data_IF_795029131312
#
_entry.id   IF_795029131312
#
_cell.length_a   1.000
_cell.length_b   1.000
_cell.length_c   1.000
_cell.angle_alpha   90.00
_cell.angle_beta   90.00
_cell.angle_gamma   90.00
#
_symmetry.space_group_name_H-M   'P 1'
#
loop_
_entity.id
_entity.type
_entity.pdbx_description
1 polymer ?
#
# COMPACT_ATOMS: atom_id res chain seq x y z
N UNK A 1 1.65 -6.30 -14.74
CA UNK A 1 1.04 -6.51 -12.80
C UNK A 1 1.46 -7.09 -12.16
N UNK A 2 1.40 -8.71 -12.60
CA UNK A 2 1.56 -10.20 -11.41
C UNK A 2 2.91 -10.19 -11.26
N UNK A 3 3.69 -9.85 -12.46
CA UNK A 3 5.14 -10.48 -12.24
C UNK A 3 5.82 -9.25 -11.27
N UNK A 4 5.09 -8.00 -11.77
CA UNK A 4 5.48 -7.08 -10.94
C UNK A 4 5.36 -7.07 -9.55
N UNK A 5 4.72 -7.68 -8.54
CA UNK A 5 3.64 -7.78 -7.87
C UNK A 5 4.53 -8.74 -6.79
N UNK A 6 4.78 -10.20 -7.63
CA UNK A 6 5.60 -11.00 -7.30
C UNK A 6 6.49 -10.66 -6.49
N UNK A 7 7.96 -10.02 -7.69
CA UNK A 7 8.94 -9.72 -7.59
C UNK A 7 9.03 -8.55 -6.00
N UNK A 8 7.66 -7.21 -6.05
CA UNK A 8 8.07 -6.72 -5.04
C UNK A 8 7.79 -7.54 -3.78
N UNK A 9 6.41 -8.89 -3.45
CA UNK A 9 6.47 -9.15 -2.43
C UNK A 9 7.61 -9.64 -1.66
N UNK A 10 8.57 -10.34 -2.59
CA UNK A 10 9.61 -11.09 -2.65
C UNK A 10 10.67 -10.28 -1.89
N UNK A 11 11.12 -9.07 -2.49
CA UNK A 11 12.50 -8.61 -2.82
C UNK A 11 11.94 -7.48 -1.66
N UNK A 12 11.13 -6.74 -1.04
CA UNK A 12 10.73 -5.33 -0.34
C UNK A 12 11.12 -6.18 1.06
N UNK A 13 10.11 -7.07 1.58
CA UNK A 13 10.19 -7.53 2.98
C UNK A 13 11.73 -8.02 3.21
N UNK A 14 12.70 -8.81 2.45
CA UNK A 14 14.01 -8.97 2.59
C UNK A 14 14.87 -7.87 2.93
N UNK A 15 14.94 -6.73 2.14
CA UNK A 15 15.29 -5.25 2.48
C UNK A 15 15.00 -5.06 3.91
N UNK A 16 13.51 -5.43 4.19
CA UNK A 16 13.17 -4.76 4.97
C UNK A 16 13.72 -5.18 6.38
N UNK A 17 14.59 -6.08 7.00
CA UNK A 17 15.71 -6.40 7.66
C UNK A 17 16.54 -5.73 8.02
N UNK A 18 17.11 -4.96 7.10
CA UNK A 18 18.18 -4.17 7.19
C UNK A 18 17.82 -2.55 7.25
N UNK A 19 16.79 -2.19 6.82
CA UNK A 19 16.35 -0.79 6.50
C UNK A 19 14.68 -0.31 7.27
N UNK A 20 15.17 1.27 7.40
CA UNK A 20 13.42 1.25 8.18
C UNK A 20 12.87 0.98 7.20
N UNK A 21 11.41 -0.01 8.06
CA UNK A 21 9.93 -0.41 7.50
C UNK A 21 9.49 1.01 6.64
N UNK A 22 9.42 2.05 7.41
CA UNK A 22 8.44 2.95 6.83
C UNK A 22 8.93 3.80 5.79
N UNK A 23 10.65 3.48 5.58
CA UNK A 23 11.28 4.31 4.20
C UNK A 23 10.84 3.13 3.10
N UNK A 24 10.87 2.01 3.09
CA UNK A 24 10.66 0.53 2.63
C UNK A 24 8.88 0.83 1.93
N UNK A 25 8.40 1.11 2.97
CA UNK A 25 6.58 1.54 2.79
C UNK A 25 6.17 2.81 1.87
N UNK A 26 7.26 4.26 2.45
CA UNK A 26 6.66 5.35 1.75
C UNK A 26 7.64 4.71 -0.30
N UNK A 27 8.49 3.82 -0.43
CA UNK A 27 8.99 3.76 -1.54
C UNK A 27 7.88 3.15 -2.09
N UNK A 28 7.18 2.23 -1.57
CA UNK A 28 6.50 1.54 -2.25
C UNK A 28 5.26 2.07 -2.47
N UNK A 29 4.58 2.97 -1.96
CA UNK A 29 3.16 3.67 -2.06
C UNK A 29 4.09 4.88 -2.97
N UNK A 30 5.13 5.40 -2.78
CA UNK A 30 5.89 5.85 -4.62
C UNK A 30 5.81 5.46 -5.47
N UNK A 31 6.08 4.28 -5.65
CA UNK A 31 6.17 3.46 -6.79
C UNK A 31 4.57 3.33 -7.19
N UNK A 32 4.27 2.99 -6.70
CA UNK A 32 1.82 3.20 -7.12
C UNK A 32 1.87 4.29 -7.41
N UNK A 33 2.16 5.64 -6.56
CA UNK A 33 1.62 7.04 -7.40
C UNK A 33 2.30 7.29 -8.32
N UNK A 34 3.62 6.82 -9.18
CA UNK A 34 4.01 6.86 -9.94
C UNK A 34 3.51 6.36 -11.40
N UNK A 35 3.27 4.45 -11.29
CA UNK A 35 2.26 3.91 -12.44
C UNK A 35 0.74 4.79 -12.16
N UNK A 36 0.22 5.11 -11.13
CA UNK A 36 -0.97 5.50 -11.30
C UNK A 36 -1.05 7.16 -11.85
N UNK A 37 0.04 7.89 -11.76
CA UNK A 37 0.73 9.26 -12.73
C UNK A 37 0.81 8.98 -14.08
N UNK A 38 1.29 7.74 -14.49
CA UNK A 38 1.73 7.05 -15.84
C UNK A 38 0.27 6.73 -16.42
N UNK A 39 -0.64 6.29 -15.94
CA UNK A 39 -1.83 5.78 -16.13
C UNK A 39 -2.45 7.31 -16.84
N UNK A 40 -2.61 8.33 -15.83
CA UNK A 40 -3.09 9.67 -16.06
C UNK A 40 -2.52 10.32 -17.48
N UNK A 41 -1.66 10.19 -17.28
CA UNK A 41 -0.71 11.29 -18.15
C UNK A 41 -0.36 10.64 -19.39
N UNK A 42 -0.11 9.47 -19.47
CA UNK A 42 0.54 8.80 -20.50
C UNK A 42 -0.12 6.86 -20.87
N UNK A 43 -1.41 6.79 -20.73
CA UNK A 43 -2.15 5.78 -20.17
C UNK A 43 -1.99 4.76 -21.61
N UNK A 44 -1.26 5.43 -23.21
CA UNK A 44 -1.55 4.66 -24.20
C UNK A 44 0.19 4.27 -24.57
N UNK A 45 1.14 4.67 -23.82
CA UNK A 45 2.48 4.93 -24.26
C UNK A 45 3.09 3.54 -23.58
N UNK A 46 2.98 4.09 -22.77
CA UNK A 46 3.78 2.59 -21.92
C UNK A 46 3.03 1.50 -21.08
N UNK A 47 1.80 1.39 -21.10
CA UNK A 47 0.77 0.85 -20.22
C UNK A 47 1.58 -0.22 -19.24
N UNK A 48 2.69 -1.38 -19.66
CA UNK A 48 3.38 -2.68 -19.68
C UNK A 48 3.88 -1.77 -18.15
N UNK A 49 4.74 -0.97 -18.57
CA UNK A 49 5.84 -0.20 -17.73
C UNK A 49 5.09 0.19 -16.43
N UNK A 50 3.81 1.03 -16.24
CA UNK A 50 2.92 1.76 -15.09
C UNK A 50 2.46 0.13 -14.66
N UNK A 51 2.06 -0.63 -15.22
CA UNK A 51 1.82 -2.03 -14.50
C UNK A 51 2.33 -2.82 -13.92
N UNK A 52 3.76 -2.56 -14.33
CA UNK A 52 4.77 -3.24 -13.52
C UNK A 52 5.32 -2.75 -12.48
N UNK A 53 5.38 -1.33 -12.78
CA UNK A 53 5.97 0.05 -11.57
C UNK A 53 4.80 -0.02 -10.14
N UNK A 54 3.46 -0.32 -10.35
CA UNK A 54 2.10 -0.05 -9.48
C UNK A 54 2.37 -1.73 -9.30
N UNK A 55 2.75 -2.55 -9.90
CA UNK A 55 2.81 -3.90 -9.59
C UNK A 55 3.78 -4.17 -8.64
N UNK A 56 5.04 -3.63 -8.32
CA UNK A 56 6.46 -3.89 -7.25
C UNK A 56 5.55 -3.12 -6.26
N UNK A 57 4.98 -2.03 -6.30
CA UNK A 57 4.71 -1.00 -4.91
C UNK A 57 3.36 -1.54 -4.49
N UNK A 58 2.51 -2.57 -5.02
CA UNK A 58 1.67 -2.84 -4.27
C UNK A 58 1.87 -4.30 -3.76
N UNK A 59 2.66 -4.79 -5.11
CA UNK A 59 2.72 -6.08 -3.94
C UNK A 59 4.45 -6.39 -2.61
N UNK A 60 4.72 -5.06 -2.94
CA UNK A 60 5.62 -4.84 -1.86
C UNK A 60 5.30 -4.29 -0.37
N UNK A 61 3.73 -3.22 -0.58
CA UNK A 61 3.24 -2.42 0.11
C UNK A 61 2.41 -4.04 1.30
N UNK A 62 1.71 -4.87 0.95
CA UNK A 62 1.09 -5.63 1.26
C UNK A 62 2.31 -6.68 2.59
N UNK A 63 3.13 -7.37 2.58
CA UNK A 63 3.74 -8.02 3.11
C UNK A 63 4.62 -6.97 4.47
N UNK A 64 5.13 -6.41 3.63
CA UNK A 64 5.77 -5.22 4.35
C UNK A 64 4.45 -4.77 5.57
N UNK A 65 3.07 -4.54 5.50
CA UNK A 65 2.09 -3.69 6.51
C UNK A 65 1.66 -5.02 7.38
N UNK A 66 1.79 -6.41 6.66
CA UNK A 66 1.69 -7.26 7.61
C UNK A 66 2.56 -7.56 8.50
N UNK A 67 4.16 -7.58 8.35
CA UNK A 67 5.49 -7.61 9.59
C UNK A 67 5.16 -6.01 10.17
N UNK A 68 4.81 -5.10 9.71
CA UNK A 68 4.54 -4.03 10.90
C UNK A 68 3.32 -4.22 11.93
N UNK A 69 2.24 -4.61 10.96
CA UNK A 69 1.49 -5.16 12.00
C UNK A 69 1.46 -6.62 13.16
N UNK A 70 2.31 -7.53 12.74
CA UNK A 70 2.97 -8.27 13.46
C UNK A 70 4.09 -7.91 14.60
N UNK A 71 4.55 -7.18 14.35
CA UNK A 71 6.01 -6.23 15.11
C UNK A 71 5.28 -5.38 16.03
N UNK A 72 4.01 -4.89 15.79
CA UNK A 72 3.25 -4.09 17.26
C UNK A 72 3.03 -4.45 18.34
N UNK A 73 2.39 -5.97 18.31
CA UNK A 73 2.07 -6.19 19.76
C UNK A 73 3.31 -7.49 20.10
N UNK A 74 3.62 -8.12 21.62
CA UNK A 74 4.35 -8.27 21.64
C UNK A 74 3.99 -10.36 22.54
N UNK A 75 2.94 -10.37 22.11
CA UNK A 75 2.39 -11.41 21.91
C UNK A 75 1.20 -11.77 20.86
N UNK A 76 2.10 -13.13 20.27
CA UNK A 76 1.64 -13.44 19.12
C UNK A 76 0.36 -13.69 18.31
N UNK A 77 -0.48 -13.95 19.98
CA UNK A 77 -1.72 -14.14 19.45
C UNK A 77 -2.74 -12.83 18.82
N UNK A 78 -2.36 -11.66 20.03
CA UNK A 78 -2.35 -10.72 19.33
C UNK A 78 -2.53 -9.93 18.38
N UNK A 79 -0.94 -10.19 17.87
CA UNK A 79 -0.59 -9.84 17.08
C UNK A 79 -1.40 -10.28 15.44
N UNK A 80 -1.85 -11.75 15.19
CA UNK A 80 -2.10 -12.60 14.83
C UNK A 80 -3.95 -11.88 14.56
N UNK A 81 -4.66 -11.86 15.79
CA UNK A 81 -6.25 -11.47 15.82
C UNK A 81 -6.06 -10.11 14.79
N UNK A 82 -4.80 -8.81 15.23
CA UNK A 82 -5.09 -7.85 14.63
C UNK A 82 -4.71 -8.26 13.55
N UNK A 83 -3.83 -8.33 12.68
CA UNK A 83 -3.46 -8.74 11.27
C UNK A 83 -4.93 -9.57 10.93
N UNK A 84 -5.59 -10.34 11.38
CA UNK A 84 -6.73 -11.19 10.93
C UNK A 84 -7.71 -10.43 10.83
N UNK A 85 -8.24 -8.93 11.66
CA UNK A 85 -8.86 -7.89 11.90
C UNK A 85 -8.63 -7.05 10.41
N UNK A 86 -7.60 -6.50 10.35
CA UNK A 86 -7.15 -5.66 9.24
C UNK A 86 -7.50 -6.10 8.15
N UNK A 87 -6.76 -7.52 7.92
CA UNK A 87 -6.96 -8.24 6.21
C UNK A 87 -8.80 -8.32 5.95
N UNK A 88 -9.64 -8.84 6.99
CA UNK A 88 -10.67 -8.68 6.36
C UNK A 88 -11.88 -7.57 6.62
N UNK A 89 -11.25 -6.50 7.26
CA UNK A 89 -11.51 -4.83 6.49
C UNK A 89 -11.26 -4.59 5.24
N UNK A 90 -9.70 -4.90 4.93
CA UNK A 90 -9.16 -4.86 3.86
C UNK A 90 -9.67 -5.23 2.39
N UNK A 91 -10.17 -6.67 2.76
CA UNK A 91 -10.80 -7.46 1.73
C UNK A 91 -11.84 -7.36 1.32
N UNK A 92 -13.31 -7.13 2.23
CA UNK A 92 -14.42 -5.84 2.33
C UNK A 92 -14.18 -4.69 1.42
N UNK A 93 -13.07 -4.10 1.73
CA UNK A 93 -13.03 -2.43 0.79
C UNK A 93 -12.60 -3.25 -0.43
N UNK A 94 -11.62 -4.31 -0.86
CA UNK A 94 -10.46 -4.69 -1.95
C UNK A 94 -12.34 -5.02 -3.10
N UNK A 95 -12.96 -5.99 -2.24
CA UNK A 95 -14.06 -6.35 -3.13
C UNK A 95 -15.27 -5.57 -3.62
N UNK A 96 -15.20 -4.10 -2.75
CA UNK A 96 -16.39 -2.91 -3.22
C UNK A 96 -15.05 -2.26 -4.29
N UNK A 97 -13.61 -2.35 -4.56
CA UNK A 97 -13.26 -1.85 -5.37
C UNK A 97 -13.54 -1.70 -7.08
N UNK A 98 -13.81 -3.07 -7.66
CA UNK A 98 -14.32 -3.12 -8.79
C UNK A 98 -15.78 -2.61 -9.11
N UNK A 99 -16.46 -2.95 -8.44
CA UNK A 99 -17.90 -1.59 -8.99
C UNK A 99 -17.35 -0.55 -8.52
N UNK A 100 -17.00 0.12 -7.50
CA UNK A 100 -16.76 1.29 -7.57
C UNK A 100 -15.95 1.95 -9.13
N UNK A 101 -14.99 1.34 -9.60
CA UNK A 101 -14.31 1.55 -10.71
C UNK A 101 -15.03 1.54 -11.83
N UNK A 102 -16.25 0.22 -11.58
CA UNK A 102 -17.41 0.37 -12.68
C UNK A 102 -18.10 1.15 -13.13
N UNK A 103 -18.10 2.35 -11.62
CA UNK A 103 -19.07 3.48 -11.55
C UNK A 103 -18.45 4.25 -12.14
N UNK A 104 -17.48 4.61 -11.52
CA UNK A 104 -16.45 5.89 -11.76
C UNK A 104 -16.25 6.00 -13.69
N UNK A 105 -15.62 4.68 -14.20
CA UNK A 105 -15.98 4.71 -15.97
C UNK A 105 -16.88 4.92 -16.27
N UNK A 106 -17.95 4.18 -15.49
CA UNK A 106 -19.38 4.51 -16.12
C UNK A 106 -20.27 5.67 -16.75
N UNK A 107 -19.15 7.14 -15.15
CA UNK A 107 -19.44 8.54 -15.03
C UNK A 107 -18.49 9.02 -16.45
N UNK A 108 -17.00 9.02 -16.30
CA UNK A 108 -16.26 9.40 -16.91
C UNK A 108 -16.41 8.96 -18.39
N UNK A 109 -16.77 7.82 -19.30
CA UNK A 109 -16.63 6.83 -20.50
C UNK A 109 -14.93 6.88 -20.71
N UNK A 110 -14.02 7.06 -19.25
CA UNK A 110 -12.98 6.28 -19.63
C UNK A 110 -12.08 6.19 -18.37
N UNK A 111 -11.03 5.65 -17.98
CA UNK A 111 -10.78 5.40 -16.38
C UNK A 111 -9.79 6.52 -15.74
N UNK A 112 -9.70 7.99 -16.37
CA UNK A 112 -9.26 9.13 -15.62
C UNK A 112 -9.69 8.96 -13.76
N UNK A 113 -10.98 9.18 -14.03
CA UNK A 113 -11.63 9.46 -12.66
C UNK A 113 -11.10 7.78 -11.96
N UNK A 114 -11.30 7.27 -12.30
CA UNK A 114 -10.70 5.73 -11.55
C UNK A 114 -8.66 5.77 -10.72
N UNK A 115 -8.53 6.27 -11.59
CA UNK A 115 -6.80 6.47 -11.52
C UNK A 115 -6.77 7.84 -10.76
N UNK A 116 -7.28 8.92 -11.02
CA UNK A 116 -7.51 9.82 -9.54
C UNK A 116 -7.52 9.74 -8.65
N UNK A 117 -8.78 8.79 -8.43
CA UNK A 117 -9.20 8.34 -7.04
C UNK A 117 -7.90 7.40 -6.43
N UNK A 118 -7.43 6.72 -7.30
CA UNK A 118 -6.47 6.03 -6.66
C UNK A 118 -5.40 6.66 -6.16
N UNK A 119 -4.54 7.50 -6.93
CA UNK A 119 -3.59 8.15 -6.91
C UNK A 119 -4.22 9.22 -5.40
N UNK A 120 -5.12 9.77 -5.27
CA UNK A 120 -5.36 10.44 -4.04
C UNK A 120 -5.40 9.85 -2.76
N UNK A 121 -6.10 8.31 -2.76
CA UNK A 121 -5.92 7.31 -1.82
C UNK A 121 -4.44 7.25 -1.65
N UNK A 122 -3.58 6.35 -2.30
CA UNK A 122 -2.18 6.84 -2.17
C UNK A 122 -1.72 8.05 -1.53
N UNK A 123 -2.28 8.91 -1.99
CA UNK A 123 -1.95 10.08 -1.43
C UNK A 123 -1.76 10.71 0.04
N UNK A 124 -3.15 10.15 0.49
CA UNK A 124 -3.40 9.68 2.24
C UNK A 124 -3.01 9.14 2.50
N UNK A 125 -2.58 7.92 1.91
CA UNK A 125 -1.84 6.71 2.52
C UNK A 125 -0.64 7.30 3.00
N UNK A 126 0.39 8.21 2.22
CA UNK A 126 1.99 8.46 2.30
C UNK A 126 1.14 9.64 3.16
N UNK A 127 0.84 10.69 3.27
CA UNK A 127 0.37 11.29 4.46
C UNK A 127 0.35 11.21 5.89
N UNK A 128 -0.24 9.58 5.87
CA UNK A 128 -0.73 9.07 6.82
C UNK A 128 0.42 8.49 7.48
N UNK A 129 1.29 7.46 6.53
CA UNK A 129 2.47 7.18 7.01
C UNK A 129 3.67 8.07 7.23
N UNK A 130 3.26 8.58 6.95
CA UNK A 130 4.30 10.15 7.29
C UNK A 130 4.01 10.68 8.79
N UNK A 131 2.71 11.19 8.74
CA UNK A 131 2.01 11.81 10.10
C UNK A 131 2.44 10.76 11.30
N UNK A 132 1.99 9.10 11.40
CA UNK A 132 2.09 7.90 12.40
C UNK A 132 3.59 7.88 12.75
N UNK A 133 3.91 8.67 13.43
CA UNK A 133 5.68 8.16 13.80
C UNK A 133 5.53 8.14 14.86
N UNK A 134 6.06 7.12 14.99
CA UNK A 134 6.33 6.15 16.81
C UNK A 134 7.04 7.25 17.73
N UNK A 135 7.99 7.70 17.06
CA UNK A 135 8.59 9.25 18.15
C UNK A 135 8.15 9.86 18.72
N UNK A 136 6.26 9.66 18.70
CA UNK A 136 5.75 11.12 19.21
C UNK A 136 4.59 10.43 19.48
N UNK A 137 4.41 9.25 20.04
CA UNK A 137 4.19 8.59 21.31
C UNK A 137 4.23 8.67 22.77
N UNK A 138 3.29 8.85 23.56
CA UNK A 138 4.04 9.37 24.65
C UNK A 138 4.48 8.18 25.33
N UNK A 139 5.59 8.84 26.21
CA UNK A 139 6.35 7.85 26.82
C UNK A 139 6.17 6.57 27.62
N UNK A 140 4.38 6.79 28.24
CA UNK A 140 3.53 5.48 29.05
C UNK A 140 2.95 4.66 28.05
N UNK A 141 3.33 4.71 26.51
CA UNK A 141 3.43 3.80 25.44
C UNK A 141 4.89 3.06 25.37
N UNK A 142 5.88 3.75 25.65
CA UNK A 142 7.35 3.21 25.40
C UNK A 142 7.27 2.21 26.83
N UNK A 143 7.18 0.60 26.84
CA UNK A 143 7.28 -0.32 27.45
C UNK A 143 8.90 -0.02 28.23
N UNK A 144 7.95 0.25 29.72
CA UNK A 144 8.74 0.36 31.00
C UNK A 144 10.47 -1.16 30.51
N UNK A 145 11.38 -0.62 30.67
CA UNK A 145 12.73 -1.85 30.63
C UNK A 145 12.48 -3.02 31.53
#
# INVERSE_FOLDING_TARGET
>A
MTVGQTAGALILPMLAHHQDRRKLLLFTLALQMLGFCGFILWPAQLPILWAVVCGIGLGGAFPLCLVLALDHARHPVISGKLVAFMQGIGFIIAGLSPWLSGLLRSLSGNYWLDWTFHALCIAGLMALTVRFVPARYPQEWSVAE
#
